data_IF_327647365582
#
_entry.id   IF_327647365582
#
_cell.length_a   1.000
_cell.length_b   1.000
_cell.length_c   1.000
_cell.angle_alpha   90.00
_cell.angle_beta   90.00
_cell.angle_gamma   90.00
#
_symmetry.space_group_name_H-M   'P 1'
#
loop_
_entity.id
_entity.type
_entity.pdbx_description
1 polymer ?
#
# COMPACT_ATOMS: atom_id res chain seq x y z
N UNK A 1 7.04 -11.64 -7.36
CA UNK A 1 5.75 -12.33 -6.56
C UNK A 1 4.59 -11.63 -6.73
N UNK A 2 3.46 -11.72 -6.93
CA UNK A 2 1.95 -11.62 -6.97
C UNK A 2 1.55 -11.74 -6.26
N UNK A 3 1.07 -10.72 -5.01
CA UNK A 3 -0.24 -10.91 -4.19
C UNK A 3 -0.90 -9.60 -3.28
N UNK A 4 -1.03 -10.19 -1.70
CA UNK A 4 -1.58 -8.98 -0.89
C UNK A 4 -3.05 -8.49 -1.72
N UNK A 5 -4.26 -8.98 -2.73
CA UNK A 5 -4.87 -8.30 -3.01
C UNK A 5 -6.30 -7.51 -2.19
N UNK A 6 -6.80 -6.12 -2.68
CA UNK A 6 -7.40 -5.72 -1.72
C UNK A 6 -8.16 -4.83 -2.84
N UNK A 7 -9.63 -5.02 -2.74
CA UNK A 7 -10.67 -4.67 -3.47
C UNK A 7 -11.54 -3.38 -2.49
N UNK A 8 -11.17 -1.90 -3.58
CA UNK A 8 -11.97 -1.43 -2.77
C UNK A 8 -12.86 -0.06 -3.78
N UNK A 9 -13.89 -0.22 -3.42
CA UNK A 9 -14.99 0.52 -4.79
C UNK A 9 -15.62 1.73 -4.31
N UNK A 10 -14.92 2.79 -5.37
CA UNK A 10 -15.13 4.43 -5.33
C UNK A 10 -15.37 4.72 -7.15
N UNK A 11 -16.34 5.65 -6.55
CA UNK A 11 -16.95 6.36 -7.68
C UNK A 11 -17.27 5.56 -8.43
N UNK A 12 -17.57 4.94 -9.03
CA UNK A 12 -18.37 4.15 -9.91
C UNK A 12 -16.84 2.96 -10.77
N UNK A 13 -15.50 2.76 -9.57
CA UNK A 13 -14.34 2.10 -10.04
C UNK A 13 -14.34 1.06 -8.78
N UNK A 14 -14.08 -0.34 -9.86
CA UNK A 14 -13.55 -1.46 -8.49
C UNK A 14 -11.96 -1.51 -8.46
N UNK A 15 -11.38 -0.55 -7.60
CA UNK A 15 -9.96 -0.57 -7.55
C UNK A 15 -9.31 -1.98 -6.69
N UNK A 16 -8.24 -2.56 -7.48
CA UNK A 16 -7.50 -3.51 -7.07
C UNK A 16 -6.11 -3.22 -6.76
N UNK A 17 -6.00 -3.07 -5.65
CA UNK A 17 -4.74 -3.21 -4.74
C UNK A 17 -4.30 -4.37 -4.61
N UNK A 18 -2.82 -4.23 -5.38
CA UNK A 18 -2.32 -5.33 -4.88
C UNK A 18 -0.51 -5.26 -4.70
N UNK A 19 0.44 -6.14 -3.52
CA UNK A 19 1.93 -6.04 -3.69
C UNK A 19 2.35 -6.90 -4.98
N UNK A 20 4.05 -6.38 -5.75
CA UNK A 20 4.37 -6.61 -6.52
C UNK A 20 5.60 -6.99 -6.38
N UNK A 21 6.59 -7.65 -7.11
CA UNK A 21 8.12 -7.82 -6.97
C UNK A 21 8.64 -8.94 -5.47
N UNK A 22 9.64 -8.76 -4.78
CA UNK A 22 10.66 -9.72 -4.41
C UNK A 22 9.97 -9.00 -3.18
N UNK A 23 9.26 -9.77 -1.97
CA UNK A 23 8.57 -9.77 -0.59
C UNK A 23 9.25 -10.01 0.52
N UNK A 24 10.69 -10.87 0.05
CA UNK A 24 11.21 -11.70 1.37
C UNK A 24 12.81 -11.16 0.92
N UNK A 25 13.74 -11.17 1.91
CA UNK A 25 15.05 -11.09 1.94
C UNK A 25 15.89 -9.74 1.84
N UNK A 26 17.00 -9.60 1.73
CA UNK A 26 18.38 -8.48 1.77
C UNK A 26 17.64 -7.57 0.40
N UNK A 27 17.66 -8.13 -0.87
CA UNK A 27 16.68 -7.45 -1.81
C UNK A 27 15.29 -7.10 -1.91
N UNK A 28 14.46 -7.48 -0.72
CA UNK A 28 13.20 -7.13 -1.13
C UNK A 28 12.85 -5.67 -1.47
N UNK A 29 12.06 -6.16 -2.29
CA UNK A 29 11.33 -4.27 -3.53
C UNK A 29 9.88 -4.30 -3.25
N UNK A 30 9.48 -4.90 -2.35
CA UNK A 30 7.82 -5.07 -2.72
C UNK A 30 7.35 -3.65 -2.42
N UNK A 31 6.30 -3.77 -3.24
CA UNK A 31 5.61 -2.24 -3.51
C UNK A 31 4.02 -2.43 -3.94
N UNK A 32 3.25 -1.10 -3.34
CA UNK A 32 2.21 -1.37 -3.88
C UNK A 32 2.01 -1.08 -4.97
N UNK A 33 0.80 -1.61 -6.19
CA UNK A 33 0.49 -1.46 -7.40
C UNK A 33 -1.03 -1.28 -7.61
N UNK A 34 -1.78 -0.18 -8.40
CA UNK A 34 -2.51 -0.60 -8.41
C UNK A 34 -3.60 -0.88 -10.41
N UNK A 35 -4.57 -1.44 -10.04
CA UNK A 35 -5.48 -1.37 -11.24
C UNK A 35 -7.25 -1.35 -11.13
N UNK A 36 -7.58 -1.10 -12.17
CA UNK A 36 -9.22 -0.37 -12.01
C UNK A 36 -10.07 -1.42 -13.01
N UNK A 37 -11.28 -1.77 -12.59
CA UNK A 37 -12.25 -2.12 -13.08
C UNK A 37 -13.98 -1.26 -13.20
N UNK A 38 -14.56 -1.38 -14.19
CA UNK A 38 -15.99 -1.10 -13.65
C UNK A 38 -17.01 -2.05 -13.46
N UNK A 39 -16.11 -3.35 -13.35
CA UNK A 39 -16.99 -4.30 -12.76
C UNK A 39 -16.51 -5.44 -11.68
N UNK A 40 -16.84 -5.82 -11.02
CA UNK A 40 -16.18 -6.61 -9.69
C UNK A 40 -15.32 -7.56 -9.98
N UNK A 41 -15.13 -8.71 -11.45
CA UNK A 41 -14.99 -8.97 -12.05
C UNK A 41 -14.17 -8.80 -12.69
N UNK A 42 -13.63 -7.56 -13.09
CA UNK A 42 -13.13 -7.36 -14.26
C UNK A 42 -13.69 -7.13 -15.51
N UNK A 43 -13.17 -6.88 -17.15
CA UNK A 43 -11.64 -6.58 -16.94
C UNK A 43 -11.02 -5.59 -16.23
N UNK A 44 -9.40 -5.59 -15.21
CA UNK A 44 -8.84 -4.49 -15.09
C UNK A 44 -7.64 -4.23 -15.39
N UNK A 45 -7.68 -2.71 -15.66
CA UNK A 45 -7.00 -1.93 -16.43
C UNK A 45 -5.61 -1.97 -15.03
N UNK A 46 -4.61 -2.37 -15.57
CA UNK A 46 -3.48 -2.11 -14.32
C UNK A 46 -3.16 -0.10 -14.60
N UNK A 47 -2.69 0.18 -13.23
CA UNK A 47 -2.12 2.00 -13.64
C UNK A 47 -0.80 1.58 -14.79
N UNK A 48 -0.46 1.26 -14.93
CA UNK A 48 0.73 1.00 -15.55
C UNK A 48 0.48 0.81 -17.24
N UNK A 49 -0.60 -0.01 -17.48
CA UNK A 49 -1.24 -0.01 -18.97
C UNK A 49 -2.10 1.60 -18.86
N UNK A 50 -2.43 2.10 -18.20
CA UNK A 50 -3.29 3.14 -18.31
C UNK A 50 -2.42 4.39 -18.46
N UNK A 51 -1.30 4.62 -17.94
CA UNK A 51 -0.72 5.98 -18.14
C UNK A 51 1.01 5.89 -18.36
N UNK A 52 1.37 4.45 -18.88
CA UNK A 52 2.41 4.23 -19.45
C UNK A 52 3.77 4.52 -18.48
N UNK A 53 3.21 4.56 -16.80
CA UNK A 53 4.30 4.52 -15.94
C UNK A 53 4.61 2.82 -14.96
N UNK A 54 5.08 2.69 -14.55
CA UNK A 54 5.43 1.63 -13.62
C UNK A 54 4.47 0.93 -12.86
N UNK A 55 3.20 2.42 -12.31
CA UNK A 55 2.09 1.53 -11.60
C UNK A 55 2.12 1.43 -10.44
N UNK A 56 3.41 1.42 -9.52
CA UNK A 56 3.21 2.14 -8.33
C UNK A 56 2.67 3.20 -7.87
N UNK A 57 1.80 2.60 -6.96
CA UNK A 57 1.09 3.61 -5.87
C UNK A 57 2.21 4.17 -4.36
N UNK A 58 2.72 2.87 -4.25
CA UNK A 58 3.16 2.85 -2.62
C UNK A 58 5.08 1.87 -2.54
N UNK A 59 6.08 2.79 -2.48
CA UNK A 59 7.06 2.08 -2.97
C UNK A 59 8.18 2.50 -1.34
N UNK A 60 9.04 1.93 -1.18
CA UNK A 60 10.45 2.55 0.09
C UNK A 60 10.71 3.59 -0.37
N UNK A 61 11.50 3.83 1.41
CA UNK A 61 12.49 5.07 1.14
C UNK A 61 13.53 4.83 2.22
N UNK A 62 14.30 5.99 2.32
CA UNK A 62 15.58 5.83 3.11
C UNK A 62 15.17 5.12 4.78
N UNK A 63 13.76 5.11 5.16
CA UNK A 63 13.70 4.94 6.30
C UNK A 63 12.60 3.37 6.51
N UNK A 64 12.09 3.21 5.08
CA UNK A 64 10.96 2.52 5.30
C UNK A 64 11.20 1.23 3.93
N UNK A 65 11.34 0.24 4.14
CA UNK A 65 11.43 -1.17 3.16
C UNK A 65 10.67 -1.53 3.30
N UNK A 66 10.12 -2.50 2.00
CA UNK A 66 9.33 -3.29 1.27
C UNK A 66 7.70 -2.90 2.03
N UNK A 67 7.13 -1.78 1.36
CA UNK A 67 5.79 -1.33 2.30
C UNK A 67 4.77 -2.51 1.45
N UNK A 68 3.96 -2.84 1.61
CA UNK A 68 2.70 -3.37 1.17
C UNK A 68 1.90 -4.43 2.04
N UNK A 69 1.23 -5.69 1.15
CA UNK A 69 0.24 -6.23 1.40
C UNK A 69 -0.97 -5.36 2.56
N UNK A 70 -1.63 -4.44 2.01
CA UNK A 70 -2.54 -3.19 2.12
C UNK A 70 -3.79 -4.02 2.20
N UNK A 71 -4.60 -2.74 2.92
CA UNK A 71 -6.07 -2.55 3.39
C UNK A 71 -6.07 -1.27 3.07
N UNK A 72 -7.91 -0.68 2.57
CA UNK A 72 -7.86 0.31 2.60
C UNK A 72 -9.19 0.99 4.07
N UNK A 73 -8.49 1.85 4.60
CA UNK A 73 -9.85 2.46 5.46
C UNK A 73 -10.42 3.32 5.16
N UNK A 74 -12.02 3.81 5.25
CA UNK A 74 -12.02 5.28 4.77
C UNK A 74 -12.28 6.15 5.84
N UNK A 75 -12.32 7.26 6.20
CA UNK A 75 -12.18 8.19 7.63
C UNK A 75 -13.68 8.76 7.37
N UNK A 76 -14.63 9.07 8.28
CA UNK A 76 -15.18 9.88 8.93
C UNK A 76 -15.80 11.44 8.06
N UNK A 77 -14.50 11.46 7.40
CA UNK A 77 -15.33 13.09 6.12
C UNK A 77 -14.43 12.19 4.76
N UNK A 78 -15.02 11.15 4.50
CA UNK A 78 -14.63 10.39 3.23
C UNK A 78 -13.44 10.61 2.74
N UNK A 79 -12.23 10.34 3.59
CA UNK A 79 -11.14 10.19 3.24
C UNK A 79 -10.23 8.55 3.29
N UNK A 80 -9.70 8.03 1.80
CA UNK A 80 -9.08 6.30 2.11
C UNK A 80 -7.93 6.96 2.50
N UNK A 81 -7.67 6.10 3.58
CA UNK A 81 -6.27 5.80 3.82
C UNK A 81 -5.43 4.74 3.71
N UNK A 82 -4.41 4.41 3.46
CA UNK A 82 -3.70 3.35 3.33
C UNK A 82 -3.16 2.32 4.58
N UNK A 83 -3.60 1.49 4.88
CA UNK A 83 -3.01 0.68 6.19
C UNK A 83 -2.40 -0.57 5.59
N UNK A 84 -0.95 -0.94 5.92
CA UNK A 84 -0.02 -1.49 5.16
C UNK A 84 1.27 -1.61 6.52
N UNK A 85 2.23 -2.40 6.12
CA UNK A 85 3.07 -2.93 6.77
C UNK A 85 4.12 -2.72 6.07
N UNK A 86 5.52 -2.52 6.86
CA UNK A 86 6.72 -2.03 6.13
C UNK A 86 8.12 -2.51 6.84
N UNK A 87 9.60 -2.49 6.66
CA UNK A 87 10.35 -2.84 7.70
C UNK A 87 11.41 -1.83 8.12
N UNK A 88 11.26 -0.93 9.04
CA UNK A 88 12.00 -0.08 9.37
C UNK A 88 13.46 -0.67 9.26
N UNK A 89 14.39 0.46 8.44
CA UNK A 89 15.61 -0.01 8.15
C UNK A 89 16.48 0.53 9.44
N UNK A 90 15.99 1.10 10.23
CA UNK A 90 16.87 0.86 11.50
C UNK A 90 16.77 0.27 12.67
N UNK A 91 15.45 -0.65 12.74
CA UNK A 91 15.29 -1.73 13.31
C UNK A 91 14.32 -2.92 12.30
N UNK A 92 15.68 -3.49 11.36
CA UNK A 92 14.79 -4.56 10.66
C UNK A 92 14.51 -5.87 11.17
N UNK A 93 15.12 -6.36 12.02
CA UNK A 93 14.53 -7.23 13.15
C UNK A 93 13.89 -7.29 14.54
N UNK A 94 13.05 -8.13 14.82
CA UNK A 94 13.18 -8.46 16.26
C UNK A 94 13.90 -9.77 16.99
N UNK A 95 14.00 -10.31 17.93
CA UNK A 95 14.59 -11.45 18.49
C UNK A 95 13.12 -12.34 18.26
N UNK A 96 13.61 -13.09 17.67
CA UNK A 96 12.87 -14.21 17.19
C UNK A 96 12.25 -15.88 18.10
N UNK A 97 11.82 -15.88 18.74
CA UNK A 97 11.66 -17.12 19.22
C UNK A 97 12.33 -18.44 18.23
N UNK A 98 12.15 -18.43 16.67
CA UNK A 98 12.66 -18.97 16.23
C UNK A 98 13.14 -18.85 15.23
N UNK A 99 14.09 -18.85 14.02
CA UNK A 99 14.53 -18.81 13.32
C UNK A 99 13.85 -18.74 11.34
N UNK A 100 12.87 -19.48 11.90
CA UNK A 100 12.22 -20.01 10.48
C UNK A 100 11.06 -19.25 9.35
N UNK A 101 11.09 -17.90 10.18
CA UNK A 101 10.42 -16.92 9.19
C UNK A 101 11.38 -15.92 8.99
N UNK A 102 12.35 -15.61 8.93
CA UNK A 102 13.56 -14.22 8.34
C UNK A 102 12.71 -13.48 10.05
N UNK A 103 14.04 -13.14 10.49
CA UNK A 103 13.40 -11.89 11.93
C UNK A 103 13.00 -10.85 11.16
N UNK A 104 12.48 -10.31 10.13
CA UNK A 104 12.22 -8.92 9.78
C UNK A 104 10.96 -8.69 10.41
N UNK A 105 11.01 -7.39 11.16
CA UNK A 105 10.23 -6.54 11.96
C UNK A 105 9.55 -5.61 11.23
N UNK A 106 8.41 -6.66 10.20
CA UNK A 106 7.49 -5.72 9.98
C UNK A 106 6.28 -5.05 11.19
N UNK A 107 6.67 -3.96 10.76
CA UNK A 107 5.40 -2.47 11.60
C UNK A 107 4.01 -2.02 10.73
N UNK A 108 2.80 -2.16 11.36
CA UNK A 108 2.22 -1.26 10.78
C UNK A 108 2.19 0.21 10.73
N UNK A 109 1.89 0.76 9.16
CA UNK A 109 1.95 2.00 8.63
C UNK A 109 0.55 2.49 8.25
N UNK A 110 -0.02 3.69 8.10
CA UNK A 110 -1.09 4.75 7.75
C UNK A 110 -0.37 5.61 6.82
N UNK A 111 -0.83 5.90 5.27
CA UNK A 111 -1.04 7.12 4.63
C UNK A 111 -1.93 7.54 3.84
N UNK A 112 -2.12 8.58 4.01
CA UNK A 112 -3.46 9.13 2.90
C UNK A 112 -3.57 8.84 1.63
N UNK A 113 -4.48 8.30 1.44
CA UNK A 113 -4.97 7.89 -0.14
C UNK A 113 -5.02 9.53 -1.14
N UNK A 114 -4.39 9.81 -2.01
CA UNK A 114 -4.68 11.00 -3.07
C UNK A 114 -5.03 10.27 -4.25
N UNK A 115 -6.46 10.82 -4.96
CA UNK A 115 -6.67 10.62 -6.60
C UNK A 115 -6.59 11.50 -7.10
N UNK A 116 -5.72 11.74 -8.21
CA UNK A 116 -5.19 12.64 -9.45
C UNK A 116 -6.54 12.80 -10.31
N UNK A 117 -6.62 13.26 -11.65
CA UNK A 117 -7.85 14.10 -12.17
C UNK A 117 -8.14 12.93 -12.78
N UNK A 118 -7.63 12.08 -13.23
CA UNK A 118 -8.07 10.78 -13.71
C UNK A 118 -9.03 9.61 -12.85
N UNK A 119 -8.76 10.16 -11.62
CA UNK A 119 -9.06 8.80 -10.28
C UNK A 119 -8.13 7.89 -10.54
N UNK A 120 -7.28 7.92 -10.36
CA UNK A 120 -6.05 6.79 -10.25
C UNK A 120 -5.35 7.22 -8.76
N UNK A 121 -5.34 6.35 -7.68
CA UNK A 121 -5.09 6.96 -6.28
C UNK A 121 -3.06 7.00 -6.66
N UNK A 122 -2.79 7.54 -5.36
CA UNK A 122 -1.01 8.02 -5.25
C UNK A 122 -1.16 8.35 -3.72
N UNK A 123 -0.10 7.33 -3.07
CA UNK A 123 0.44 8.03 -2.00
C UNK A 123 1.68 7.85 -1.83
N UNK A 124 3.16 7.58 -2.69
CA UNK A 124 4.17 8.11 -3.00
C UNK A 124 5.14 7.18 -1.52
N UNK A 125 5.33 7.68 -1.06
CA UNK A 125 6.17 6.78 0.29
C UNK A 125 5.95 7.14 1.43
N UNK A 126 6.22 5.60 2.56
CA UNK A 126 5.64 5.97 3.60
C UNK A 126 5.87 7.52 4.22
N UNK A 127 5.28 8.08 5.02
CA UNK A 127 5.86 9.11 5.83
C UNK A 127 6.70 8.48 6.95
N UNK A 128 7.36 9.95 7.52
CA UNK A 128 8.46 9.71 8.96
C UNK A 128 8.46 10.25 9.35
N UNK A 129 7.49 11.80 9.48
CA UNK A 129 7.06 12.83 10.39
C UNK A 129 5.14 12.76 10.67
N UNK A 130 5.18 13.46 12.19
CA UNK A 130 3.69 13.04 12.36
C UNK A 130 2.77 14.04 11.17
N UNK A 131 2.03 12.87 11.06
CA UNK A 131 0.94 13.74 10.23
C UNK A 131 -0.17 13.94 10.54
N UNK A 132 -1.10 14.53 10.53
CA UNK A 132 -2.64 14.72 10.35
C UNK A 132 -3.46 13.18 10.29
N UNK A 133 -4.26 13.35 11.64
CA UNK A 133 -4.66 11.43 11.59
C UNK A 133 -6.12 11.65 11.04
N UNK A 134 -6.29 10.24 10.77
CA UNK A 134 -7.92 10.08 10.25
C UNK A 134 -8.77 11.09 10.90
N UNK A 135 -10.05 11.31 10.15
CA UNK A 135 -10.96 11.99 11.20
C UNK A 135 -11.69 11.16 11.73
N UNK A 136 -12.07 10.76 12.86
CA UNK A 136 -13.12 10.05 13.24
C UNK A 136 -14.38 10.88 13.86
N UNK A 137 -15.36 10.21 13.96
CA UNK A 137 -16.39 10.83 14.55
C UNK A 137 -16.69 10.30 15.90
N UNK A 138 -17.21 12.03 16.26
CA UNK A 138 -17.09 12.42 17.40
C UNK A 138 -18.73 11.37 17.57
N UNK A 139 -18.72 10.26 18.25
CA UNK A 139 -19.78 9.80 19.77
C UNK A 139 -20.42 10.66 20.56
#
# INVERSE_FOLDING_TARGET
LIEGSWVHYREGWYYLFYSGDNCCGPDARYAVLAARARQPAGPYETLATATGTEGTILTENARWQAPGHNCLVTDAAGQDWLLYHAIDRQQPTYDAINTEQGNSRRVMLLDKVTYDAAGWPQVGTPTTTPQPAPIVSTR
#
